data_IF_838885024930
#
_entry.id   IF_838885024930
#
_cell.length_a   1.000
_cell.length_b   1.000
_cell.length_c   1.000
_cell.angle_alpha   90.00
_cell.angle_beta   90.00
_cell.angle_gamma   90.00
#
_symmetry.space_group_name_H-M   'P 1'
#
loop_
_entity.id
_entity.type
_entity.pdbx_description
1 polymer ?
#
# COMPACT_ATOMS: atom_id res chain seq x y z
N UNK A 1 32.46 -10.34 13.84
CA UNK A 1 31.83 -10.88 14.52
C UNK A 1 30.60 -11.60 14.18
N UNK A 2 29.63 -12.26 13.95
CA UNK A 2 29.09 -12.46 13.13
C UNK A 2 27.78 -11.32 13.28
N UNK A 3 27.13 -11.43 12.18
CA UNK A 3 26.09 -10.42 12.17
C UNK A 3 25.06 -10.76 12.46
N UNK A 4 24.42 -9.88 13.51
CA UNK A 4 23.27 -10.30 14.34
C UNK A 4 22.11 -9.46 14.12
N UNK A 5 20.66 -9.69 13.75
CA UNK A 5 19.45 -9.14 13.64
C UNK A 5 19.09 -9.35 14.70
N UNK A 6 18.77 -8.08 15.02
CA UNK A 6 17.95 -7.25 15.71
C UNK A 6 16.72 -6.16 15.72
N UNK A 7 15.78 -6.27 17.13
CA UNK A 7 14.76 -5.57 16.66
C UNK A 7 15.27 -3.80 16.58
N UNK A 8 15.15 -3.29 15.72
CA UNK A 8 15.46 -1.68 15.77
C UNK A 8 15.15 -0.85 17.20
N UNK A 9 15.93 0.05 17.35
CA UNK A 9 15.46 1.04 18.01
C UNK A 9 15.40 2.38 17.78
N UNK A 10 14.72 3.14 18.36
CA UNK A 10 14.21 4.66 18.25
C UNK A 10 15.38 5.60 17.37
N UNK A 11 16.47 5.46 18.24
CA UNK A 11 18.25 5.89 17.69
C UNK A 11 18.43 5.47 15.78
N UNK A 12 17.70 4.05 15.95
CA UNK A 12 18.17 3.92 14.48
C UNK A 12 17.26 4.28 13.28
N UNK A 13 16.39 5.57 13.64
CA UNK A 13 15.61 5.41 12.24
C UNK A 13 15.98 6.07 11.60
N UNK A 14 17.08 7.43 11.51
CA UNK A 14 17.76 8.00 10.89
C UNK A 14 18.76 7.44 9.62
N UNK A 15 19.33 6.38 10.54
CA UNK A 15 20.10 5.05 9.60
C UNK A 15 19.04 4.43 8.69
N UNK A 16 18.68 3.52 9.14
CA UNK A 16 17.00 2.87 8.08
C UNK A 16 16.36 3.88 7.46
N UNK A 17 16.24 5.42 7.47
CA UNK A 17 15.71 6.22 6.44
C UNK A 17 16.97 5.88 4.83
N UNK A 18 18.05 6.83 5.70
CA UNK A 18 18.85 6.80 4.96
C UNK A 18 19.20 4.87 4.12
N UNK A 19 19.39 4.37 4.27
CA UNK A 19 18.80 2.69 3.47
C UNK A 19 18.22 2.35 2.96
N UNK A 20 16.54 2.84 3.12
CA UNK A 20 15.57 2.75 2.67
C UNK A 20 15.45 3.78 1.37
N UNK A 21 16.21 4.89 0.89
CA UNK A 21 16.55 5.54 0.21
C UNK A 21 17.48 5.55 -0.84
N UNK A 22 17.81 4.30 -0.82
CA UNK A 22 19.49 3.93 -1.50
C UNK A 22 18.24 3.43 -2.46
N UNK A 23 18.24 4.23 -4.27
CA UNK A 23 17.63 3.50 -5.38
C UNK A 23 17.37 2.09 -5.47
N UNK A 24 16.53 1.63 -6.10
CA UNK A 24 16.03 0.21 -6.76
C UNK A 24 15.53 0.68 -8.54
N UNK A 25 16.72 0.17 -9.20
CA UNK A 25 16.96 0.68 -10.41
C UNK A 25 15.42 -0.03 -10.88
N UNK A 26 14.74 0.69 -11.48
CA UNK A 26 13.15 0.74 -11.71
C UNK A 26 12.50 1.21 -13.36
N UNK A 27 12.78 0.30 -14.30
CA UNK A 27 12.42 1.44 -15.45
C UNK A 27 12.60 2.45 -15.95
N UNK A 28 11.59 2.87 -16.81
CA UNK A 28 11.73 4.63 -17.10
C UNK A 28 11.68 5.42 -16.19
N UNK A 29 11.01 5.23 -15.07
CA UNK A 29 10.29 5.94 -14.00
C UNK A 29 11.50 5.23 -12.44
N UNK A 30 12.53 5.98 -12.11
CA UNK A 30 12.52 5.73 -10.69
C UNK A 30 12.11 6.22 -9.52
N UNK A 31 11.33 5.36 -8.96
CA UNK A 31 10.22 5.98 -7.88
C UNK A 31 10.57 5.04 -6.34
N UNK A 32 10.95 5.45 -5.40
CA UNK A 32 11.43 5.42 -4.04
C UNK A 32 10.26 5.85 -2.64
N UNK A 33 9.70 4.74 -2.13
CA UNK A 33 9.03 5.53 -1.03
C UNK A 33 10.01 5.72 0.27
N UNK A 34 10.23 6.93 0.71
CA UNK A 34 10.96 7.14 2.08
C UNK A 34 10.20 7.47 2.88
N UNK A 35 11.01 7.15 4.36
CA UNK A 35 10.26 6.98 5.29
C UNK A 35 10.89 8.26 6.49
N UNK A 36 10.45 9.95 5.88
CA UNK A 36 11.47 10.80 6.13
C UNK A 36 10.03 11.70 7.75
N UNK A 37 10.81 12.17 8.89
CA UNK A 37 12.07 12.12 8.77
C UNK A 37 12.84 10.90 9.42
N UNK A 38 12.43 10.44 10.31
CA UNK A 38 12.69 9.05 10.74
C UNK A 38 11.52 8.24 10.45
N UNK A 39 12.71 6.75 9.76
CA UNK A 39 11.93 5.66 9.54
C UNK A 39 11.33 4.83 10.77
N UNK A 40 12.03 4.56 11.48
CA UNK A 40 11.18 3.68 12.82
C UNK A 40 9.97 4.46 13.34
N UNK A 41 9.78 5.69 13.84
CA UNK A 41 9.02 6.56 13.91
C UNK A 41 7.43 6.66 12.91
N UNK A 42 8.30 6.53 11.66
CA UNK A 42 6.75 6.19 10.49
C UNK A 42 6.63 4.93 10.96
N UNK A 43 7.18 3.46 10.48
CA UNK A 43 6.82 2.62 11.23
C UNK A 43 5.81 2.43 12.14
N UNK A 44 5.93 3.09 13.30
CA UNK A 44 5.05 3.39 14.45
C UNK A 44 3.97 3.71 14.05
N UNK A 45 3.86 4.66 13.31
CA UNK A 45 2.66 5.30 12.47
C UNK A 45 1.35 4.21 11.70
N UNK A 46 2.10 3.25 11.28
CA UNK A 46 1.25 2.49 10.60
C UNK A 46 0.23 1.32 11.07
N UNK A 47 -0.80 1.35 10.67
CA UNK A 47 -1.89 0.36 11.06
C UNK A 47 -1.54 -0.62 11.48
N UNK A 48 -1.74 -1.11 12.70
CA UNK A 48 -0.78 -2.62 13.41
C UNK A 48 -0.19 -2.65 14.16
N UNK A 49 0.65 -3.47 14.88
CA UNK A 49 1.58 -3.74 15.33
C UNK A 49 2.87 -3.82 14.69
N UNK A 50 3.56 -2.66 14.67
CA UNK A 50 4.58 -2.61 14.33
C UNK A 50 5.83 -2.93 14.42
N UNK A 51 6.82 -3.96 13.61
CA UNK A 51 8.24 -4.90 14.16
C UNK A 51 9.35 -4.33 12.73
N UNK A 52 10.08 -3.45 13.63
CA UNK A 52 11.43 -2.85 12.48
C UNK A 52 12.90 -3.92 13.31
N UNK A 53 13.32 -4.82 12.05
CA UNK A 53 14.75 -4.90 12.25
C UNK A 53 15.85 -4.42 11.44
N UNK A 54 16.66 -4.66 12.20
CA UNK A 54 17.91 -4.34 11.46
C UNK A 54 19.45 -5.53 11.83
N UNK A 55 19.67 -5.64 10.55
CA UNK A 55 21.22 -5.84 10.61
C UNK A 55 22.34 -5.26 10.51
N UNK A 56 23.30 -5.56 11.30
CA UNK A 56 24.15 -4.87 11.85
C UNK A 56 25.53 -5.83 10.74
N UNK A 57 26.86 -4.59 10.47
CA UNK A 57 27.88 -4.98 11.00
C UNK A 57 28.65 -4.57 11.00
N UNK A 58 29.81 -4.71 12.65
CA UNK A 58 29.99 -3.60 13.76
C UNK A 58 28.64 -2.77 14.03
N UNK A 59 29.05 -1.51 14.22
CA UNK A 59 27.79 -0.73 14.54
C UNK A 59 27.24 -0.33 13.32
N UNK A 60 27.37 -0.61 12.15
CA UNK A 60 26.59 0.30 10.59
C UNK A 60 25.41 -1.05 10.78
N UNK A 61 24.48 -0.27 10.38
CA UNK A 61 23.04 -1.07 9.61
C UNK A 61 23.35 -1.37 8.12
N UNK A 62 23.39 -2.62 8.15
CA UNK A 62 23.64 -3.32 7.14
C UNK A 62 22.46 -3.76 6.07
N UNK A 63 21.17 -3.77 6.73
CA UNK A 63 19.99 -3.87 6.26
C UNK A 63 19.21 -3.72 7.14
N UNK A 64 18.10 -3.58 6.67
CA UNK A 64 17.05 -3.47 7.21
C UNK A 64 15.52 -4.52 6.68
N UNK A 65 14.58 -4.36 7.87
CA UNK A 65 13.48 -5.34 7.92
C UNK A 65 12.11 -5.06 8.37
N UNK A 66 10.97 -5.30 7.78
CA UNK A 66 9.86 -4.41 9.25
C UNK A 66 8.39 -5.77 8.32
N UNK A 67 7.44 -5.81 9.84
CA UNK A 67 6.77 -6.69 10.20
C UNK A 67 5.51 -5.42 10.14
N UNK A 68 4.30 -5.29 9.49
CA UNK A 68 3.07 -4.78 10.00
C UNK A 68 2.30 -6.18 10.37
N UNK A 69 2.05 -6.08 11.89
CA UNK A 69 0.55 -7.11 12.36
C UNK A 69 -0.47 -6.67 12.55
N UNK A 70 -1.43 -7.27 11.10
CA UNK A 70 -2.70 -6.89 11.71
C UNK A 70 -3.80 -7.96 11.64
N UNK A 71 -4.83 -7.73 11.88
CA UNK A 71 -5.82 -8.50 11.93
C UNK A 71 -6.54 -8.32 10.00
N UNK A 72 -7.17 -9.47 9.31
CA UNK A 72 -7.74 -9.53 8.10
C UNK A 72 -8.53 -10.19 8.02
N UNK A 73 -9.44 -10.21 6.67
CA UNK A 73 -10.54 -11.19 6.55
C UNK A 73 -9.99 -12.57 5.66
N UNK A 74 -9.94 -13.62 5.59
CA UNK A 74 -9.68 -14.34 4.59
C UNK A 74 -10.70 -15.57 4.69
N UNK A 75 -11.31 -15.96 3.68
CA UNK A 75 -12.74 -16.47 3.81
C UNK A 75 -13.95 -16.30 4.79
N UNK A 76 -14.13 -15.09 4.58
CA UNK A 76 -14.84 -14.50 5.88
C UNK A 76 -14.48 -14.78 7.26
N UNK A 77 -12.89 -15.21 7.60
CA UNK A 77 -12.94 -15.63 8.75
C UNK A 77 -11.99 -14.27 8.85
N UNK A 78 -11.58 -14.41 10.43
CA UNK A 78 -10.50 -13.21 11.10
C UNK A 78 -9.47 -14.01 11.02
N UNK A 79 -7.85 -13.50 10.13
CA UNK A 79 -6.56 -14.34 10.31
C UNK A 79 -5.79 -13.28 10.75
N UNK A 80 -4.68 -13.23 11.72
CA UNK A 80 -3.63 -12.61 11.95
C UNK A 80 -2.15 -12.50 11.34
N UNK A 81 -2.55 -11.58 10.65
CA UNK A 81 -1.58 -11.50 8.91
C UNK A 81 -0.25 -10.82 9.81
N UNK A 82 1.07 -11.00 8.95
CA UNK A 82 2.24 -10.03 8.92
C UNK A 82 2.56 -9.81 7.50
N UNK A 83 2.22 -8.43 7.74
CA UNK A 83 2.85 -7.86 5.87
C UNK A 83 4.62 -7.49 6.31
N UNK A 84 5.31 -8.22 5.40
CA UNK A 84 6.51 -8.28 5.76
C UNK A 84 7.08 -7.18 4.55
N UNK A 85 7.16 -5.78 4.69
CA UNK A 85 7.72 -4.97 3.95
C UNK A 85 9.50 -4.05 4.25
N UNK A 86 9.95 -3.11 3.81
CA UNK A 86 10.89 -2.25 4.04
C UNK A 86 12.23 -3.61 3.98
N UNK A 87 12.13 -4.61 3.49
CA UNK A 87 13.34 -5.44 3.05
C UNK A 87 14.13 -4.71 2.55
N UNK A 88 15.38 -4.04 2.92
CA UNK A 88 16.62 -3.06 2.34
C UNK A 88 17.50 -3.68 2.59
N UNK A 89 18.53 -4.07 1.73
CA UNK A 89 20.48 -4.27 1.86
C UNK A 89 21.19 -3.04 1.48
N UNK A 90 22.57 -2.68 1.99
CA UNK A 90 23.07 -2.20 1.67
C UNK A 90 24.11 -2.28 0.68
N UNK A 91 23.83 -1.35 -0.58
CA UNK A 91 24.62 -1.44 -2.12
C UNK A 91 25.57 -1.78 -1.58
N UNK A 92 26.43 -1.22 -1.06
CA UNK A 92 27.48 -0.82 -0.83
C UNK A 92 28.61 -2.18 0.30
N UNK A 93 27.81 -3.10 0.94
CA UNK A 93 27.67 -4.03 1.28
C UNK A 93 28.10 -5.36 0.83
N UNK A 94 29.07 -6.20 0.43
CA UNK A 94 29.10 -7.24 -0.71
C UNK A 94 28.73 -9.06 0.26
N UNK A 95 28.80 -8.81 1.27
CA UNK A 95 28.23 -10.01 2.15
C UNK A 95 26.56 -10.53 2.17
N UNK A 96 26.28 -11.18 2.40
CA UNK A 96 25.11 -11.89 2.96
C UNK A 96 24.62 -11.39 3.94
N UNK A 97 23.10 -11.11 4.32
CA UNK A 97 22.54 -10.16 5.43
C UNK A 97 22.46 -12.14 6.14
N UNK A 98 23.19 -12.42 7.01
CA UNK A 98 22.55 -13.36 7.69
C UNK A 98 22.02 -13.14 9.08
N UNK A 99 20.67 -13.81 8.47
CA UNK A 99 19.87 -14.28 9.71
C UNK A 99 20.32 -14.98 10.47
N UNK A 100 20.80 -14.90 11.66
CA UNK A 100 21.06 -16.63 12.32
C UNK A 100 19.58 -16.79 12.74
N UNK A 101 19.80 -18.65 13.67
CA UNK A 101 18.62 -18.98 14.12
C UNK A 101 17.89 -18.27 15.03
N UNK A 102 18.45 -17.00 15.87
CA UNK A 102 17.80 -15.88 16.97
C UNK A 102 16.89 -14.80 16.27
N UNK A 103 17.17 -14.45 15.04
CA UNK A 103 16.06 -13.88 14.38
C UNK A 103 15.14 -14.08 13.81
N UNK A 104 15.00 -15.63 13.40
CA UNK A 104 14.28 -16.22 13.02
C UNK A 104 12.56 -16.58 13.88
N UNK A 105 13.44 -17.07 14.85
CA UNK A 105 12.75 -16.99 16.11
C UNK A 105 11.86 -15.58 16.57
N UNK A 106 12.52 -14.56 16.37
CA UNK A 106 12.05 -13.35 16.71
C UNK A 106 11.15 -12.93 16.11
N UNK A 107 11.65 -13.32 14.54
CA UNK A 107 11.06 -12.87 13.40
C UNK A 107 9.50 -13.76 13.47
N UNK A 108 9.23 -15.07 13.49
CA UNK A 108 8.43 -15.64 13.62
C UNK A 108 7.72 -15.87 14.69
N UNK A 109 6.28 -15.23 14.34
CA UNK A 109 5.64 -15.85 16.02
C UNK A 109 4.39 -16.87 15.63
N UNK A 110 4.17 -17.69 16.93
CA UNK A 110 3.24 -18.68 17.31
C UNK A 110 2.08 -18.27 16.60
N UNK A 111 1.86 -17.20 17.12
CA UNK A 111 0.12 -16.22 17.17
C UNK A 111 -0.30 -15.36 15.37
N UNK A 112 0.89 -15.39 14.66
CA UNK A 112 0.48 -15.43 13.23
C UNK A 112 0.23 -16.40 12.36
N UNK A 113 -0.93 -16.13 11.62
CA UNK A 113 -1.50 -17.31 10.68
C UNK A 113 -0.71 -17.49 9.63
N UNK A 114 -0.13 -16.18 8.91
CA UNK A 114 0.15 -15.75 7.70
C UNK A 114 1.05 -14.68 7.46
N UNK A 115 2.20 -14.96 6.84
CA UNK A 115 2.79 -13.66 6.10
C UNK A 115 2.77 -13.57 4.75
N UNK A 116 2.73 -12.00 4.70
CA UNK A 116 2.24 -11.74 3.39
C UNK A 116 3.81 -10.28 2.33
N UNK A 117 3.84 -10.09 1.77
CA UNK A 117 4.09 -9.03 1.19
C UNK A 117 4.20 -8.52 -0.33
N UNK A 118 4.11 -7.34 -0.51
CA UNK A 118 4.12 -6.92 -2.07
C UNK A 118 5.11 -6.66 -2.73
N UNK A 119 5.37 -7.40 -3.42
CA UNK A 119 6.96 -6.83 -4.74
C UNK A 119 6.53 -5.94 -5.97
N UNK A 120 7.13 -5.19 -5.97
CA UNK A 120 6.77 -3.73 -7.23
C UNK A 120 7.86 -5.37 -8.47
N UNK A 121 6.82 -5.20 -9.84
CA UNK A 121 7.08 -6.11 -10.69
C UNK A 121 8.42 -5.86 -11.48
N UNK A 122 9.15 -4.89 -11.26
CA UNK A 122 10.07 -4.58 -11.91
C UNK A 122 11.38 -4.94 -10.77
N UNK A 123 11.05 -5.20 -9.54
CA UNK A 123 12.23 -5.64 -8.73
C UNK A 123 12.68 -6.89 -9.00
N UNK A 124 13.44 -6.81 -9.56
CA UNK A 124 14.14 -8.29 -10.31
C UNK A 124 15.06 -9.41 -8.90
N UNK A 125 15.62 -8.31 -8.16
CA UNK A 125 16.38 -8.85 -7.35
C UNK A 125 15.92 -9.13 -5.82
N UNK A 126 14.51 -8.94 -5.81
CA UNK A 126 13.42 -9.08 -4.82
C UNK A 126 12.56 -10.94 -5.58
N UNK A 127 12.38 -10.35 -6.77
CA UNK A 127 12.18 -11.76 -7.15
C UNK A 127 12.97 -12.94 -7.29
N UNK A 128 14.03 -12.61 -7.50
CA UNK A 128 15.28 -13.23 -7.38
C UNK A 128 15.71 -14.27 -6.33
N UNK A 129 15.14 -13.71 -4.93
CA UNK A 129 15.17 -14.10 -3.83
C UNK A 129 14.34 -14.51 -3.56
N UNK A 130 12.81 -14.37 -4.44
CA UNK A 130 11.80 -15.73 -3.95
C UNK A 130 11.77 -17.61 -4.47
N UNK A 131 12.36 -16.57 -5.69
CA UNK A 131 12.71 -17.78 -6.45
C UNK A 131 13.67 -18.95 -6.24
N UNK A 132 14.86 -18.74 -4.98
CA UNK A 132 15.89 -19.09 -4.83
C UNK A 132 15.38 -20.58 -3.92
N UNK A 133 16.08 -21.53 -4.63
CA UNK A 133 15.34 -23.27 -4.43
C UNK A 133 15.67 -23.39 -2.92
N UNK A 134 17.16 -22.86 -2.71
CA UNK A 134 17.49 -22.81 -1.16
C UNK A 134 17.61 -21.69 -0.35
N UNK A 135 16.53 -20.96 0.03
CA UNK A 135 16.13 -19.94 0.91
C UNK A 135 15.05 -20.55 2.34
N UNK A 136 15.33 -19.75 3.09
CA UNK A 136 14.66 -20.09 4.50
C UNK A 136 13.06 -19.29 4.19
N UNK A 137 13.44 -18.56 3.04
CA UNK A 137 11.78 -18.43 2.47
C UNK A 137 11.16 -18.57 1.44
N UNK A 138 10.11 -19.28 1.07
CA UNK A 138 9.31 -19.06 -0.46
C UNK A 138 8.43 -18.60 -0.12
N UNK A 139 7.70 -17.93 -1.53
CA UNK A 139 6.37 -17.24 -1.73
C UNK A 139 5.74 -18.00 -2.89
N UNK A 140 4.38 -17.93 -2.65
CA UNK A 140 3.24 -18.51 -3.16
C UNK A 140 2.85 -16.79 -3.26
N UNK A 141 2.07 -16.87 -5.24
CA UNK A 141 1.82 -15.63 -5.70
C UNK A 141 0.05 -15.92 -5.52
N UNK A 142 -0.68 -14.73 -4.34
CA UNK A 142 -1.78 -14.50 -4.45
C UNK A 142 -2.20 -13.35 -5.34
N UNK A 143 -1.70 -12.87 -5.63
CA UNK A 143 -2.52 -11.76 -7.27
C UNK A 143 -1.83 -10.54 -7.10
N UNK A 144 -1.93 -10.38 -8.68
CA UNK A 144 -1.28 -8.93 -9.13
C UNK A 144 -2.45 -7.49 -8.60
N UNK A 145 -1.38 -6.34 -8.00
CA UNK A 145 -2.19 -5.22 -7.92
C UNK A 145 -1.43 -3.51 -8.32
N UNK A 146 -2.60 -3.49 -8.80
CA UNK A 146 -2.37 -1.91 -9.90
C UNK A 146 -2.25 -0.77 -9.14
N UNK A 147 -1.59 0.03 -9.17
CA UNK A 147 -1.62 1.44 -8.16
C UNK A 147 -1.87 2.13 -9.54
N UNK A 148 -2.35 2.90 -9.12
CA UNK A 148 -3.15 4.00 -10.41
C UNK A 148 -2.94 5.32 -9.57
N UNK A 149 -2.16 6.55 -10.22
CA UNK A 149 -2.24 8.04 -10.13
C UNK A 149 -2.67 8.62 -11.09
N UNK A 150 -3.79 9.41 -10.96
CA UNK A 150 -4.84 10.16 -11.80
C UNK A 150 -5.14 11.60 -11.26
N UNK A 151 -5.06 12.06 -12.96
CA UNK A 151 -5.73 13.71 -12.21
C UNK A 151 -6.65 13.65 -12.19
N UNK A 152 -7.64 14.20 -11.08
CA UNK A 152 -9.50 14.60 -10.67
C UNK A 152 -9.99 15.09 -11.59
N UNK A 153 -9.06 15.82 -13.13
CA UNK A 153 -9.96 16.21 -14.01
C UNK A 153 -10.02 15.20 -15.31
N UNK A 154 -9.62 14.03 -14.91
CA UNK A 154 -10.18 12.99 -15.78
C UNK A 154 -11.66 13.05 -15.98
N UNK A 155 -11.92 12.87 -17.65
CA UNK A 155 -13.12 12.84 -17.90
C UNK A 155 -13.34 11.36 -17.49
N UNK A 156 -15.01 11.16 -16.47
CA UNK A 156 -15.67 9.54 -16.73
C UNK A 156 -16.79 9.95 -16.92
N UNK A 157 -17.72 8.97 -17.25
CA UNK A 157 -19.24 8.90 -17.64
C UNK A 157 -19.52 9.39 -16.34
N UNK A 158 -20.94 9.99 -16.63
CA UNK A 158 -21.66 10.83 -15.71
C UNK A 158 -22.89 9.41 -15.07
N UNK A 159 -23.24 9.12 -14.44
CA UNK A 159 -24.15 7.92 -14.41
C UNK A 159 -25.47 8.82 -13.37
N UNK A 160 -26.89 9.28 -14.29
CA UNK A 160 -27.76 10.17 -13.51
C UNK A 160 -28.21 9.20 -12.65
N UNK A 161 -28.65 9.36 -11.22
CA UNK A 161 -28.85 9.02 -10.45
C UNK A 161 -29.41 9.65 -9.11
N UNK A 162 -30.50 9.57 -8.08
CA UNK A 162 -30.52 10.65 -7.08
C UNK A 162 -29.68 10.79 -5.87
N UNK A 163 -28.99 9.44 -5.81
CA UNK A 163 -28.36 9.52 -4.77
C UNK A 163 -27.66 10.66 -4.12
N UNK A 164 -27.59 10.74 -2.72
CA UNK A 164 -26.86 11.40 -2.10
C UNK A 164 -25.12 10.73 -2.05
N UNK A 165 -24.47 12.09 -1.83
CA UNK A 165 -22.94 11.96 -2.12
C UNK A 165 -22.50 12.99 -0.62
N UNK A 166 -21.93 13.01 -0.23
CA UNK A 166 -21.40 13.53 1.62
C UNK A 166 -20.51 13.41 2.12
N UNK A 167 -20.16 14.27 2.24
CA UNK A 167 -18.69 13.88 3.28
C UNK A 167 -19.29 13.57 5.07
N UNK A 168 -18.49 12.44 5.12
CA UNK A 168 -18.75 11.89 6.29
C UNK A 168 -18.67 12.89 7.70
N UNK A 169 -19.33 12.40 9.02
CA UNK A 169 -19.12 13.04 10.04
C UNK A 169 -18.99 12.22 11.16
N UNK A 170 -18.95 12.76 12.71
CA UNK A 170 -18.79 12.13 13.77
C UNK A 170 -19.72 10.64 14.09
N UNK A 171 -21.19 11.70 13.60
CA UNK A 171 -22.17 10.58 13.49
C UNK A 171 -22.56 9.44 12.79
N UNK A 172 -21.75 9.30 11.89
CA UNK A 172 -20.94 8.35 10.56
C UNK A 172 -20.39 7.13 11.10
N UNK A 173 -19.60 7.59 12.46
CA UNK A 173 -18.81 6.57 12.36
C UNK A 173 -18.67 4.70 12.64
N UNK A 174 -20.11 4.89 13.42
CA UNK A 174 -20.90 3.70 13.47
C UNK A 174 -21.14 2.77 12.22
N UNK A 175 -21.52 3.52 11.26
CA UNK A 175 -22.44 2.95 10.47
C UNK A 175 -21.07 2.84 9.25
N UNK A 176 -20.69 3.74 9.21
CA UNK A 176 -19.16 3.39 8.08
C UNK A 176 -17.82 1.90 8.50
N UNK A 177 -17.61 1.42 10.13
CA UNK A 177 -17.20 0.79 10.71
C UNK A 177 -17.77 -0.62 10.14
N UNK A 178 -19.43 -0.48 10.99
CA UNK A 178 -19.95 -1.81 10.14
C UNK A 178 -19.90 -1.90 8.71
N UNK A 179 -20.34 -0.81 7.91
CA UNK A 179 -20.37 -1.15 5.81
C UNK A 179 -18.91 -1.94 5.97
N UNK A 180 -17.85 -1.01 6.78
CA UNK A 180 -16.23 -1.52 5.94
C UNK A 180 -16.42 -2.76 6.19
N UNK A 181 -16.63 -3.41 8.12
CA UNK A 181 -16.46 -4.99 8.26
C UNK A 181 -17.25 -5.85 7.46
N UNK A 182 -18.72 -5.36 7.18
CA UNK A 182 -19.31 -5.97 6.27
C UNK A 182 -19.43 -6.38 5.18
N UNK A 183 -18.60 -5.51 4.08
CA UNK A 183 -18.60 -5.60 2.89
C UNK A 183 -17.14 -6.20 2.18
N UNK A 184 -16.48 -5.74 3.51
CA UNK A 184 -14.87 -6.41 3.85
C UNK A 184 -14.48 -7.42 4.16
N UNK A 185 -15.76 -8.16 4.95
CA UNK A 185 -15.40 -9.56 5.31
C UNK A 185 -15.30 -10.50 3.72
N UNK A 186 -16.30 -10.37 2.83
CA UNK A 186 -16.41 -10.96 1.30
C UNK A 186 -15.12 -10.61 0.72
N UNK A 187 -14.05 -10.43 1.47
CA UNK A 187 -12.68 -9.77 0.73
C UNK A 187 -11.76 -10.19 1.58
N UNK A 188 -10.97 -11.47 0.75
CA UNK A 188 -9.62 -11.87 1.59
C UNK A 188 -8.60 -10.39 1.55
N UNK A 189 -7.57 -10.46 2.62
CA UNK A 189 -6.67 -9.57 2.57
C UNK A 189 -7.51 -8.17 2.98
N UNK A 190 -8.65 -7.91 3.01
CA UNK A 190 -9.60 -6.40 3.39
C UNK A 190 -9.00 -6.44 5.28
N UNK A 191 -8.61 -4.99 5.50
CA UNK A 191 -7.91 -5.32 7.49
C UNK A 191 -9.20 -5.47 8.04
N UNK A 192 -9.50 -5.90 9.37
CA UNK A 192 -10.43 -5.67 10.30
C UNK A 192 -10.41 -4.64 11.28
N UNK A 193 -10.99 -3.65 10.84
CA UNK A 193 -11.45 -2.22 11.63
C UNK A 193 -12.42 -1.99 12.28
N UNK A 194 -11.89 -2.14 13.79
CA UNK A 194 -12.53 -2.21 14.89
C UNK A 194 -12.40 -0.98 15.52
N UNK A 195 -11.73 0.01 15.22
CA UNK A 195 -12.01 1.61 15.54
C UNK A 195 -11.27 2.41 14.51
N UNK A 196 -11.17 3.71 14.07
CA UNK A 196 -10.21 4.73 13.64
C UNK A 196 -9.12 5.40 14.33
N UNK A 197 -9.25 5.25 15.54
CA UNK A 197 -8.04 5.37 16.37
C UNK A 197 -6.58 4.67 16.21
N UNK A 198 -6.53 3.47 15.20
CA UNK A 198 -5.49 3.24 15.22
C UNK A 198 -4.98 3.79 13.45
N UNK A 199 -5.41 4.39 13.11
CA UNK A 199 -4.83 5.28 11.79
C UNK A 199 -3.96 6.58 11.91
N UNK A 200 -3.24 6.71 11.43
CA UNK A 200 -2.33 7.75 11.91
C UNK A 200 -2.70 9.19 10.87
N UNK A 201 -2.93 10.23 11.04
CA UNK A 201 -4.10 11.08 10.09
C UNK A 201 -4.90 10.43 9.37
N UNK A 202 -5.60 9.70 9.71
CA UNK A 202 -7.08 9.84 9.21
C UNK A 202 -8.57 9.50 10.04
N UNK A 203 -9.24 10.75 9.38
CA UNK A 203 -10.69 11.02 10.91
C UNK A 203 -11.63 10.45 10.26
N UNK A 204 -12.66 10.21 10.83
CA UNK A 204 -14.14 10.05 10.04
C UNK A 204 -14.55 11.20 9.06
N UNK A 205 -13.66 12.81 9.08
CA UNK A 205 -14.28 13.72 7.81
C UNK A 205 -13.26 13.30 6.14
N UNK A 206 -12.09 12.25 7.17
CA UNK A 206 -11.85 11.82 5.60
C UNK A 206 -12.34 10.92 4.23
N UNK A 207 -13.46 10.23 4.81
CA UNK A 207 -14.75 9.78 4.66
C UNK A 207 -15.48 10.33 3.65
N UNK A 208 -16.52 9.77 2.63
CA UNK A 208 -17.33 9.90 2.27
C UNK A 208 -18.13 8.66 1.52
N UNK A 209 -19.34 9.35 1.18
CA UNK A 209 -20.54 8.40 1.77
C UNK A 209 -21.27 8.79 0.38
N UNK A 210 -21.71 7.22 -0.38
CA UNK A 210 -23.05 7.77 -1.20
C UNK A 210 -23.68 6.73 -0.50
N UNK A 211 -25.51 7.32 -0.35
CA UNK A 211 -25.44 6.60 0.29
C UNK A 211 -27.77 6.94 -0.82
N UNK A 212 -28.56 5.84 -0.83
CA UNK A 212 -29.56 6.10 -1.26
C UNK A 212 -30.92 5.72 -0.16
N UNK A 213 -31.75 6.69 -0.14
CA UNK A 213 -32.37 6.43 1.11
C UNK A 213 -31.73 5.77 2.46
N UNK A 214 -31.22 6.52 2.89
CA UNK A 214 -30.17 6.60 3.92
C UNK A 214 -29.51 4.72 4.54
N UNK A 215 -29.62 4.78 3.04
CA UNK A 215 -28.88 3.33 2.90
C UNK A 215 -27.57 3.30 2.67
N UNK A 216 -26.56 2.90 2.95
CA UNK A 216 -24.82 3.27 2.61
C UNK A 216 -24.61 2.07 1.37
N UNK A 217 -24.30 2.86 0.26
CA UNK A 217 -24.38 2.13 -1.36
C UNK A 217 -22.89 1.87 -1.55
N UNK A 218 -21.65 2.40 -1.01
CA UNK A 218 -20.52 2.57 -1.28
C UNK A 218 -19.73 3.99 -0.36
N UNK A 219 -18.75 3.67 0.29
CA UNK A 219 -17.65 4.55 1.24
C UNK A 219 -16.20 4.23 0.56
N UNK A 220 -15.56 5.30 0.66
CA UNK A 220 -14.29 5.30 0.85
C UNK A 220 -13.87 6.68 1.46
N UNK A 221 -12.43 6.96 1.80
CA UNK A 221 -11.34 7.68 2.70
C UNK A 221 -10.39 8.25 1.46
N UNK A 222 -10.21 10.22 1.76
CA UNK A 222 -9.06 10.12 1.01
C UNK A 222 -7.90 10.61 2.30
N UNK A 223 -7.13 8.78 2.27
CA UNK A 223 -6.32 9.22 3.27
C UNK A 223 -4.63 9.68 2.77
N UNK A 224 -4.10 10.67 3.79
CA UNK A 224 -2.63 11.26 3.36
C UNK A 224 -2.11 11.17 3.81
N UNK A 225 -1.15 9.58 3.92
CA UNK A 225 0.05 9.37 4.52
C UNK A 225 1.07 10.13 3.93
N UNK A 226 1.24 11.15 3.47
CA UNK A 226 2.92 12.14 3.21
C UNK A 226 3.51 12.13 4.15
N UNK A 227 2.43 12.42 5.39
CA UNK A 227 3.69 12.99 6.55
C UNK A 227 4.69 12.01 7.27
N UNK A 228 4.39 10.48 7.09
CA UNK A 228 5.24 9.50 7.00
C UNK A 228 6.18 8.30 6.33
N UNK A 229 4.98 8.78 5.35
CA UNK A 229 5.19 7.69 3.98
C UNK A 229 5.58 8.54 2.47
N UNK A 230 6.51 8.93 2.35
CA UNK A 230 6.39 9.77 0.61
C UNK A 230 6.65 8.81 -0.21
N UNK A 231 6.18 9.16 -1.45
CA UNK A 231 6.49 8.62 -2.65
C UNK A 231 7.34 9.94 -3.47
N UNK A 232 9.03 9.41 -4.16
CA UNK A 232 9.68 10.32 -4.52
C UNK A 232 10.27 9.46 -5.80
N UNK A 233 9.88 10.61 -6.50
CA UNK A 233 10.70 9.76 -7.83
C UNK A 233 12.38 10.60 -7.95
N UNK A 234 13.35 9.70 -8.43
CA UNK A 234 14.39 9.69 -7.74
C UNK A 234 15.01 10.30 -9.10
N UNK A 235 14.58 9.77 -10.42
CA UNK A 235 15.20 9.36 -11.54
C UNK A 235 13.98 9.85 -12.90
N UNK A 236 14.42 10.19 -13.67
CA UNK A 236 13.26 10.04 -15.09
C UNK A 236 14.53 9.59 -15.78
N UNK A 237 14.16 8.57 -16.83
CA UNK A 237 14.94 7.80 -17.52
C UNK A 237 14.29 8.04 -19.23
N UNK A 238 15.27 8.50 -20.39
CA UNK A 238 14.62 7.99 -21.73
C UNK A 238 13.35 9.17 -22.10
N UNK A 239 12.77 9.02 -22.71
CA UNK A 239 11.60 10.01 -22.81
C UNK A 239 10.76 10.66 -22.28
N UNK A 240 10.69 9.90 -20.60
CA UNK A 240 10.16 10.14 -19.43
C UNK A 240 11.08 11.73 -19.00
N UNK A 241 12.32 11.86 -19.45
CA UNK A 241 13.07 13.29 -18.98
C UNK A 241 12.14 15.02 -20.45
N UNK A 242 12.01 13.96 -21.48
CA UNK A 242 11.47 15.14 -21.91
C UNK A 242 10.31 15.78 -21.62
N UNK A 243 9.24 14.20 -21.29
CA UNK A 243 7.55 14.83 -21.31
C UNK A 243 7.35 15.32 -19.78
N UNK A 244 8.40 15.71 -18.83
CA UNK A 244 8.11 16.94 -18.15
C UNK A 244 8.08 18.19 -18.20
N UNK A 245 8.86 18.52 -19.52
CA UNK A 245 8.80 19.77 -20.33
C UNK A 245 7.61 19.96 -20.44
N UNK A 246 6.41 19.05 -21.00
CA UNK A 246 5.27 18.73 -21.79
C UNK A 246 3.89 18.99 -20.37
N UNK A 247 4.56 19.62 -18.91
CA UNK A 247 3.42 19.30 -18.12
C UNK A 247 1.98 19.70 -18.62
N UNK A 248 2.20 20.94 -18.96
CA UNK A 248 1.39 22.17 -19.48
C UNK A 248 0.02 21.24 -20.23
N UNK A 249 0.75 20.82 -21.31
CA UNK A 249 0.05 20.03 -22.44
C UNK A 249 -0.51 18.42 -22.09
N UNK A 250 -0.10 18.22 -20.91
CA UNK A 250 -0.09 17.17 -20.12
C UNK A 250 -1.47 17.26 -18.91
N UNK A 251 -1.43 18.13 -19.08
CA UNK A 251 -2.42 18.56 -17.94
C UNK A 251 -3.42 19.61 -18.68
N UNK A 252 -3.66 19.75 -19.48
CA UNK A 252 -4.72 20.11 -20.66
C UNK A 252 -5.47 18.84 -21.23
N UNK A 253 -4.58 17.35 -21.02
CA UNK A 253 -5.14 16.05 -21.29
C UNK A 253 -5.65 15.36 -20.16
N UNK A 254 -5.28 15.95 -19.06
CA UNK A 254 -5.86 15.36 -17.58
C UNK A 254 -4.80 14.36 -17.18
N UNK A 255 -3.75 14.15 -17.95
CA UNK A 255 -2.24 13.91 -17.63
C UNK A 255 -1.73 13.55 -16.13
N UNK A 256 -1.68 13.16 -15.35
CA UNK A 256 -0.70 13.61 -13.69
C UNK A 256 0.08 14.22 -14.21
N UNK A 257 0.57 15.50 -13.67
CA UNK A 257 1.70 16.30 -13.83
C UNK A 257 2.61 15.50 -12.91
N UNK A 258 3.96 15.72 -13.66
CA UNK A 258 5.22 15.21 -13.27
C UNK A 258 5.87 16.04 -12.32
N UNK A 259 6.43 15.68 -10.92
CA UNK A 259 7.42 16.98 -10.22
C UNK A 259 8.67 16.68 -10.22
N UNK A 260 9.46 17.75 -9.72
CA UNK A 260 10.56 17.25 -9.91
C UNK A 260 11.47 16.23 -9.24
N UNK A 261 12.59 15.80 -9.93
CA UNK A 261 13.14 14.49 -8.83
C UNK A 261 13.54 15.25 -7.95
N UNK A 262 13.61 13.89 -6.94
CA UNK A 262 13.71 14.32 -5.46
C UNK A 262 12.68 15.43 -4.75
N UNK A 263 11.29 15.84 -5.38
CA UNK A 263 10.37 16.64 -4.01
C UNK A 263 9.01 15.17 -4.41
N UNK A 264 9.27 15.27 -2.72
CA UNK A 264 7.67 14.69 -3.04
C UNK A 264 6.74 14.40 -3.40
N UNK A 265 6.07 13.90 -3.56
CA UNK A 265 4.52 13.86 -4.40
C UNK A 265 3.62 13.90 -2.68
N UNK A 266 2.72 14.94 -2.70
CA UNK A 266 1.37 15.59 -2.45
C UNK A 266 0.26 14.34 -2.59
N UNK A 267 -0.51 13.83 -2.20
CA UNK A 267 -1.63 12.87 -3.34
C UNK A 267 -2.20 12.73 -1.68
N UNK A 268 -3.72 12.50 -1.75
CA UNK A 268 -4.52 11.55 -0.95
C UNK A 268 -4.78 10.34 -1.89
N UNK A 269 -4.76 9.55 -0.90
CA UNK A 269 -5.06 7.49 -1.20
C UNK A 269 -6.44 7.51 -1.20
N UNK A 270 -7.59 7.28 -2.31
CA UNK A 270 -8.75 6.47 -2.16
C UNK A 270 -8.41 5.39 -1.44
N UNK A 271 -8.89 5.23 -0.24
CA UNK A 271 -8.56 4.04 0.67
C UNK A 271 -9.97 3.62 1.21
N UNK A 272 -9.98 2.12 1.66
CA UNK A 272 -11.47 1.74 1.82
C UNK A 272 -12.55 1.95 0.99
N UNK A 273 -12.09 1.64 -0.43
CA UNK A 273 -12.83 2.02 -1.27
C UNK A 273 -13.84 0.60 -1.88
N UNK A 274 -14.66 0.55 -1.09
CA UNK A 274 -15.80 -0.14 -1.38
C UNK A 274 -17.21 0.27 -1.16
N UNK A 275 -18.20 -1.08 -2.15
CA UNK A 275 -19.42 -1.06 -2.54
C UNK A 275 -20.52 -1.95 -1.91
N UNK A 276 -21.37 -1.76 -1.86
CA UNK A 276 -22.22 -3.30 -1.33
C UNK A 276 -22.38 -4.00 -2.49
N UNK A 277 -22.48 -4.97 -2.11
CA UNK A 277 -22.33 -6.16 -3.01
C UNK A 277 -21.38 -6.51 -4.68
N UNK A 278 -20.19 -5.49 -4.34
CA UNK A 278 -19.29 -5.08 -5.26
C UNK A 278 -19.80 -4.83 -6.21
N UNK A 279 -21.28 -4.34 -6.57
CA UNK A 279 -21.44 -3.12 -7.81
C UNK A 279 -20.95 -2.17 -8.03
N UNK A 280 -20.89 -2.26 -9.46
CA UNK A 280 -19.90 -1.68 -10.52
C UNK A 280 -20.45 -0.16 -10.30
N UNK A 281 -21.91 -0.47 -10.21
CA UNK A 281 -22.24 1.03 -10.65
C UNK A 281 -22.28 2.11 -9.91
N UNK A 282 -22.17 1.39 -8.50
CA UNK A 282 -21.60 2.29 -7.15
C UNK A 282 -20.64 2.85 -7.02
N UNK A 283 -19.63 1.79 -7.45
CA UNK A 283 -18.06 2.50 -7.71
C UNK A 283 -18.27 3.39 -8.68
N UNK A 284 -18.60 3.42 -10.15
CA UNK A 284 -18.84 4.44 -10.93
C UNK A 284 -18.90 5.76 -10.48
N UNK A 285 -20.07 5.69 -9.58
CA UNK A 285 -21.44 7.13 -9.60
C UNK A 285 -19.98 7.66 -8.18
N UNK A 286 -19.54 6.88 -7.47
CA UNK A 286 -18.80 6.98 -6.65
C UNK A 286 -17.62 8.05 -6.79
N UNK A 287 -16.99 7.10 -7.44
CA UNK A 287 -15.47 7.58 -8.77
C UNK A 287 -15.96 8.79 -9.70
N UNK A 288 -17.06 8.92 -10.08
CA UNK A 288 -17.45 10.21 -10.61
C UNK A 288 -17.81 11.76 -9.25
N UNK A 289 -18.31 11.48 -8.72
CA UNK A 289 -18.04 12.39 -7.25
C UNK A 289 -16.98 12.98 -6.71
N UNK A 290 -16.43 11.50 -6.20
CA UNK A 290 -15.48 11.87 -5.24
C UNK A 290 -14.11 12.63 -6.07
N UNK A 291 -13.87 12.86 -7.41
CA UNK A 291 -12.97 13.44 -8.09
C UNK A 291 -13.07 14.87 -8.19
N UNK A 292 -13.99 14.99 -8.03
CA UNK A 292 -14.91 16.84 -7.77
C UNK A 292 -14.68 17.67 -6.44
N UNK A 293 -14.60 15.95 -5.46
CA UNK A 293 -13.64 16.85 -3.95
C UNK A 293 -12.22 16.97 -4.06
N UNK A 294 -11.91 15.59 -4.78
CA UNK A 294 -10.18 15.85 -4.57
C UNK A 294 -9.72 17.29 -5.17
N UNK A 295 -10.22 17.54 -6.79
CA UNK A 295 -9.65 18.54 -7.33
C UNK A 295 -9.73 19.80 -6.10
N UNK A 296 -11.03 19.83 -5.35
CA UNK A 296 -10.60 21.51 -4.44
C UNK A 296 -9.22 21.77 -4.01
N UNK A 297 -8.58 20.88 -3.35
CA UNK A 297 -7.23 20.37 -2.97
C UNK A 297 -6.30 19.86 -3.33
N UNK A 298 -6.30 18.67 -4.69
CA UNK A 298 -5.03 18.38 -4.92
C UNK A 298 -5.11 18.35 -6.75
N UNK A 299 -3.54 17.63 -7.03
CA UNK A 299 -4.08 18.00 -7.94
C UNK A 299 -3.65 16.61 -8.93
N UNK A 300 -3.32 15.73 -7.97
CA UNK A 300 -3.12 13.85 -8.34
C UNK A 300 -3.75 12.73 -7.04
N UNK A 301 -4.26 11.87 -7.34
CA UNK A 301 -5.00 11.08 -5.82
C UNK A 301 -4.16 9.90 -6.37
N UNK A 302 -4.08 8.52 -5.65
CA UNK A 302 -3.65 7.48 -6.16
C UNK A 302 -4.92 6.52 -5.59
N UNK A 303 -5.06 5.21 -6.56
CA UNK A 303 -6.02 4.52 -6.03
C UNK A 303 -5.34 3.24 -6.23
N UNK A 304 -4.96 2.38 -5.59
CA UNK A 304 -4.36 0.35 -5.51
C UNK A 304 -5.37 -0.31 -5.51
N UNK A 305 -5.97 -1.47 -6.66
CA UNK A 305 -6.75 -1.86 -6.49
C UNK A 305 -6.18 -3.29 -7.51
N UNK A 306 -6.39 -4.95 -7.09
CA UNK A 306 -6.39 -5.71 -7.81
C UNK A 306 -6.98 -5.57 -9.31
N UNK A 307 -6.58 -6.98 -10.33
CA UNK A 307 -7.15 -6.30 -11.71
C UNK A 307 -8.62 -6.99 -11.38
N UNK A 308 -9.20 -7.69 -10.66
CA UNK A 308 -10.55 -8.22 -10.59
C UNK A 308 -11.63 -7.36 -10.23
N UNK A 309 -11.12 -6.28 -9.81
CA UNK A 309 -12.13 -4.93 -8.89
C UNK A 309 -12.50 -4.65 -9.96
N UNK A 310 -13.92 -4.21 -9.83
CA UNK A 310 -15.20 -3.86 -10.69
C UNK A 310 -14.78 -2.66 -11.36
N UNK A 311 -14.19 -1.47 -10.55
CA UNK A 311 -13.93 -0.08 -11.11
C UNK A 311 -12.64 -0.23 -12.25
N UNK A 312 -11.69 -1.64 -12.15
CA UNK A 312 -10.56 -1.78 -12.85
C UNK A 312 -10.65 -1.19 -13.97
N UNK A 313 -11.96 -1.48 -15.06
CA UNK A 313 -11.82 -1.23 -16.61
C UNK A 313 -12.12 -0.20 -16.72
N UNK A 314 -12.75 0.78 -16.02
CA UNK A 314 -12.88 2.36 -16.13
C UNK A 314 -11.49 2.86 -15.87
N UNK A 315 -10.53 2.54 -14.75
CA UNK A 315 -9.26 3.15 -14.61
C UNK A 315 -8.39 2.87 -15.51
N UNK A 316 -7.95 1.56 -15.98
CA UNK A 316 -7.45 1.29 -17.08
C UNK A 316 -7.44 2.19 -18.32
N UNK A 317 -8.70 2.51 -18.43
CA UNK A 317 -9.16 3.64 -20.03
C UNK A 317 -8.58 4.93 -19.54
N UNK A 318 -8.23 5.57 -18.34
CA UNK A 318 -7.75 6.94 -17.87
C UNK A 318 -6.68 7.21 -18.13
N UNK A 319 -6.29 8.66 -18.32
CA UNK A 319 -5.15 9.01 -17.99
C UNK A 319 -4.05 9.10 -17.10
N UNK A 320 -3.26 8.16 -17.01
CA UNK A 320 -2.74 8.04 -15.60
C UNK A 320 -1.46 7.67 -15.72
N UNK A 321 -0.64 7.47 -14.55
CA UNK A 321 0.53 6.96 -14.13
C UNK A 321 0.55 5.27 -13.66
N UNK A 322 0.87 4.29 -14.10
CA UNK A 322 0.76 3.04 -13.28
C UNK A 322 1.65 2.48 -12.20
N UNK A 323 1.64 2.28 -11.25
CA UNK A 323 2.44 0.75 -10.87
C UNK A 323 2.26 -0.64 -10.67
N UNK A 324 2.70 -1.22 -10.44
CA UNK A 324 2.11 -2.89 -11.02
C UNK A 324 3.20 -3.25 -9.72
N UNK A 325 2.33 -4.46 -9.08
CA UNK A 325 2.60 -4.96 -7.54
C UNK A 325 2.19 -6.47 -7.58
N UNK A 326 3.20 -7.37 -7.41
CA UNK A 326 2.40 -8.73 -7.06
C UNK A 326 2.55 -8.82 -5.67
N UNK A 327 1.21 -8.96 -5.15
CA UNK A 327 1.16 -9.75 -3.66
C UNK A 327 1.65 -11.07 -3.52
N UNK A 328 2.39 -11.58 -2.56
CA UNK A 328 2.80 -12.95 -2.40
C UNK A 328 2.60 -13.54 -1.07
N UNK A 329 2.45 -14.81 -0.79
CA UNK A 329 2.44 -15.32 0.39
C UNK A 329 3.76 -16.06 0.55
N UNK A 330 4.06 -15.73 1.75
CA UNK A 330 5.29 -15.51 2.34
C UNK A 330 5.61 -16.94 3.40
N UNK A 331 6.43 -17.99 2.80
CA UNK A 331 6.88 -18.94 4.09
C UNK A 331 7.59 -18.87 4.42
N UNK A 332 8.14 -19.24 5.50
CA UNK A 332 9.26 -19.15 6.51
C UNK A 332 9.62 -20.93 6.39
N UNK A 333 10.99 -21.21 6.32
CA UNK A 333 11.71 -22.21 6.31
C UNK A 333 11.21 -22.94 7.98
N UNK A 334 10.84 -24.26 8.29
CA UNK A 334 10.30 -24.56 10.18
C UNK A 334 9.24 -24.00 10.42
N UNK A 335 7.88 -23.23 9.44
CA UNK A 335 6.87 -23.29 9.80
C UNK A 335 5.70 -24.37 9.38
N UNK A 336 5.29 -24.99 10.52
CA UNK A 336 4.33 -26.10 10.28
C UNK A 336 2.83 -25.54 9.73
N UNK A 337 2.27 -25.79 8.75
CA UNK A 337 1.10 -25.26 8.42
C UNK A 337 0.47 -25.82 6.84
N UNK A 338 -0.60 -25.85 6.81
CA UNK A 338 -1.37 -26.06 5.42
C UNK A 338 -1.40 -23.82 4.60
N UNK A 339 -0.60 -24.02 3.67
CA UNK A 339 -0.99 -23.06 2.45
C UNK A 339 -2.17 -22.45 2.99
N UNK A 340 -2.62 -21.15 3.16
CA UNK A 340 -4.00 -20.09 3.19
C UNK A 340 -4.29 -20.43 1.74
N UNK A 341 -5.34 -20.56 1.90
CA UNK A 341 -6.38 -21.00 0.11
C UNK A 341 -6.62 -19.45 0.21
N UNK A 342 -6.39 -18.50 -0.89
CA UNK A 342 -7.23 -17.13 -0.92
C UNK A 342 -7.52 -17.26 -2.09
N UNK A 343 -9.35 -16.52 -1.84
CA UNK A 343 -10.02 -16.25 -3.25
C UNK A 343 -9.76 -15.01 -3.83
N UNK A 344 -8.69 -15.35 -5.24
CA UNK A 344 -8.00 -14.76 -5.95
C UNK A 344 -8.90 -13.38 -6.96
N UNK A 345 -10.38 -13.85 -6.75
CA UNK A 345 -11.11 -13.12 -6.85
C UNK A 345 -11.93 -11.99 -6.55
N UNK A 346 -12.14 -12.19 -5.35
CA UNK A 346 -12.36 -11.41 -4.20
C UNK A 346 -10.98 -10.64 -3.17
N UNK A 347 -10.24 -10.41 -3.49
CA UNK A 347 -9.11 -10.09 -2.59
C UNK A 347 -9.13 -8.55 -3.05
N UNK A 348 -9.20 -7.62 -1.50
CA UNK A 348 -8.99 -6.49 -1.53
C UNK A 348 -8.06 -6.04 -0.07
N UNK A 349 -6.96 -5.42 -0.62
CA UNK A 349 -5.77 -4.89 -0.05
C UNK A 349 -6.02 -2.98 0.01
N UNK A 350 -5.40 -2.10 0.81
CA UNK A 350 -5.60 -1.21 1.06
C UNK A 350 -3.93 -0.73 0.60
N UNK A 351 -3.69 -0.07 -0.23
CA UNK A 351 -2.88 0.72 -0.99
C UNK A 351 -1.89 1.82 0.23
N UNK A 352 -2.03 2.68 0.88
CA UNK A 352 -2.11 3.05 2.03
C UNK A 352 -1.06 2.13 2.82
N UNK A 353 -1.85 1.13 3.37
CA UNK A 353 -1.17 0.05 4.14
C UNK A 353 -0.27 -1.37 3.54
N UNK A 354 0.15 -1.00 2.68
CA UNK A 354 1.52 -2.08 1.29
C UNK A 354 2.68 -1.16 1.69
#
# INVERSE_FOLDING_TARGET
MPESAYCARKEDGIEISRLLESPVDAGLIQAIYTRRPDAYESYMKEFGESRVFVFRNDSRIIGTCSQIIRDVYVDGIVKRSAYICGLKKDSDYNGLLNAGSGFFRTFMRPDIDFYYCAVVSNNKDAMATFNKKRGFMSAKRITTYDTYFVDPKVKTKEVKNDFTFRQASAKDTDAILDFLNTEGRKKDLFPVIRSLDGFYNLRIEDFYILEDDHEMKACAALWNTTSYKQLTITKFKGIMKLSRLFNPVLSLLAFPTLKKENEPYDYPILSFFLSRDDNKDYYEIFFHRIKKEIRKNYRVFAVGLTRNHPISSVLKNLPKITGESTIYEVRLLGRKGEPISFDTEHIATEFALL
#
